data_IF_288465497008
#
_entry.id   IF_288465497008
#
_cell.length_a   1.000
_cell.length_b   1.000
_cell.length_c   1.000
_cell.angle_alpha   90.00
_cell.angle_beta   90.00
_cell.angle_gamma   90.00
#
_symmetry.space_group_name_H-M   'P 1'
#
loop_
_entity.id
_entity.type
_entity.pdbx_description
1 polymer ?
#
# COMPACT_ATOMS: atom_id res chain seq x y z
N UNK A 1 32.81 6.09 5.30
CA UNK A 1 31.86 4.68 5.80
C UNK A 1 30.68 5.40 6.01
N UNK A 2 30.57 5.99 7.16
CA UNK A 2 29.34 6.71 7.38
C UNK A 2 28.62 7.73 6.58
N UNK A 3 29.07 8.76 6.56
CA UNK A 3 28.94 10.00 5.67
C UNK A 3 28.85 9.51 4.54
N UNK A 4 28.97 8.33 3.47
CA UNK A 4 29.03 7.23 2.36
C UNK A 4 26.77 6.78 2.08
N UNK A 5 27.40 6.50 3.37
CA UNK A 5 25.77 5.30 3.59
C UNK A 5 24.72 6.73 3.46
N UNK A 6 25.02 7.92 4.50
CA UNK A 6 24.25 8.62 4.95
C UNK A 6 23.48 9.80 3.26
N UNK A 7 24.62 9.61 2.53
CA UNK A 7 24.45 10.12 1.17
C UNK A 7 23.62 9.15 0.36
N UNK A 8 23.75 7.89 0.30
CA UNK A 8 22.93 6.95 -0.54
C UNK A 8 21.26 7.11 0.20
N UNK A 9 21.64 6.89 1.47
CA UNK A 9 19.79 6.82 1.76
C UNK A 9 19.40 8.17 1.49
N UNK A 10 19.84 9.25 1.92
CA UNK A 10 19.56 10.87 1.78
C UNK A 10 18.94 11.02 0.42
N UNK A 11 19.60 10.18 -0.75
CA UNK A 11 19.24 10.54 -1.81
C UNK A 11 17.96 8.91 -2.34
N UNK A 12 18.04 8.14 -1.97
CA UNK A 12 16.51 7.30 -1.80
C UNK A 12 15.58 8.39 -1.15
N UNK A 13 15.26 8.69 -0.04
CA UNK A 13 14.47 9.31 0.49
C UNK A 13 13.82 10.97 0.08
N UNK A 14 14.88 11.52 -0.61
CA UNK A 14 14.80 12.41 -2.23
C UNK A 14 13.79 12.12 -3.04
N UNK A 15 14.43 11.26 -3.64
CA UNK A 15 13.72 10.33 -4.80
C UNK A 15 12.13 10.04 -4.04
N UNK A 16 11.90 9.86 -3.09
CA UNK A 16 10.72 9.01 -2.56
C UNK A 16 9.72 10.30 -2.47
N UNK A 17 10.26 11.47 -1.48
CA UNK A 17 9.86 12.60 -1.41
C UNK A 17 9.14 13.55 -2.79
N UNK A 18 10.19 13.56 -3.64
CA UNK A 18 9.90 14.36 -4.98
C UNK A 18 8.99 13.29 -5.38
N UNK A 19 8.70 11.42 -5.74
CA UNK A 19 7.68 10.94 -5.93
C UNK A 19 6.22 11.24 -5.40
N UNK A 20 6.47 11.55 -4.20
CA UNK A 20 5.11 11.84 -3.04
C UNK A 20 4.65 13.27 -3.42
N UNK A 21 5.62 14.19 -3.95
CA UNK A 21 5.08 15.39 -3.99
C UNK A 21 4.67 15.94 -5.63
N UNK A 22 4.60 14.45 -6.68
CA UNK A 22 3.39 14.69 -7.76
C UNK A 22 2.44 15.41 -7.82
N UNK A 23 1.80 16.36 -8.53
CA UNK A 23 0.52 17.51 -8.61
C UNK A 23 -0.37 15.84 -8.96
N UNK A 24 -1.70 16.29 -8.40
CA UNK A 24 -2.84 15.32 -8.30
C UNK A 24 -2.65 13.73 -8.45
N UNK A 25 -1.62 12.87 -7.29
CA UNK A 25 -1.63 12.51 -7.13
C UNK A 25 -3.35 11.51 -6.19
N UNK A 26 -3.72 10.21 -6.69
CA UNK A 26 -4.88 9.65 -5.72
C UNK A 26 -4.13 8.70 -4.85
N UNK A 27 -4.59 8.89 -3.62
CA UNK A 27 -4.67 7.80 -2.61
C UNK A 27 -3.95 6.50 -2.69
N UNK A 28 -4.50 6.02 -3.78
CA UNK A 28 -3.89 4.82 -4.83
C UNK A 28 -2.34 4.86 -4.71
N UNK A 29 -2.20 6.02 -5.17
CA UNK A 29 -0.73 5.90 -6.31
C UNK A 29 -0.09 6.12 -5.40
N UNK A 30 -0.33 7.16 -4.19
CA UNK A 30 0.64 7.65 -2.60
C UNK A 30 0.76 6.36 -2.20
N UNK A 31 -0.40 5.36 -1.69
CA UNK A 31 0.21 4.09 -1.41
C UNK A 31 1.22 3.28 -1.89
N UNK A 32 0.79 2.53 -3.09
CA UNK A 32 1.83 1.85 -3.98
C UNK A 32 2.99 2.82 -3.90
N UNK A 33 3.41 4.26 -4.24
CA UNK A 33 4.91 4.51 -3.88
C UNK A 33 4.95 4.11 -2.50
N UNK A 34 4.87 4.60 -1.40
CA UNK A 34 5.33 4.22 0.03
C UNK A 34 5.34 2.69 0.25
N UNK A 35 4.64 1.65 -0.07
CA UNK A 35 4.41 0.23 -0.04
C UNK A 35 5.71 0.19 -1.33
N UNK A 36 5.93 0.43 -2.20
CA UNK A 36 7.16 -0.05 -2.71
C UNK A 36 8.47 -0.06 -2.43
N UNK A 37 8.34 1.96 -1.82
CA UNK A 37 9.32 2.11 -0.51
C UNK A 37 9.89 1.26 0.47
N UNK A 38 9.43 1.25 1.31
CA UNK A 38 9.04 -0.19 2.25
C UNK A 38 9.51 -1.52 1.78
N UNK A 39 9.17 -2.01 0.76
CA UNK A 39 9.83 -3.44 0.34
C UNK A 39 11.35 -3.15 -0.20
N UNK A 40 11.41 -2.06 -1.20
CA UNK A 40 13.04 -1.20 -0.87
C UNK A 40 13.77 -1.17 0.05
N UNK A 41 13.43 -0.97 1.46
CA UNK A 41 14.17 -0.60 2.74
C UNK A 41 14.25 -2.11 3.34
N UNK A 42 13.42 -3.14 3.00
CA UNK A 42 13.48 -4.49 3.54
C UNK A 42 14.46 -5.31 2.73
N UNK A 43 14.11 -5.13 0.96
CA UNK A 43 15.20 -5.68 0.25
C UNK A 43 16.72 -5.25 1.07
N UNK A 44 16.87 -3.67 0.88
CA UNK A 44 18.15 -3.20 0.97
C UNK A 44 18.71 -3.81 2.37
N UNK A 45 17.73 -3.64 3.74
CA UNK A 45 18.43 -4.15 4.65
C UNK A 45 18.91 -5.74 5.27
N UNK A 46 18.32 -6.64 4.08
CA UNK A 46 18.79 -8.17 4.06
C UNK A 46 20.00 -7.94 2.98
N UNK A 47 20.24 -7.02 2.59
CA UNK A 47 21.07 -6.97 1.22
C UNK A 47 22.42 -6.63 1.40
N UNK A 48 22.07 -5.29 2.62
CA UNK A 48 23.60 -4.70 3.28
C UNK A 48 24.20 -5.68 4.44
N UNK A 49 23.37 -6.27 5.09
CA UNK A 49 23.81 -7.32 5.84
C UNK A 49 24.19 -8.62 5.38
N UNK A 50 24.27 -9.05 4.21
CA UNK A 50 25.22 -10.13 3.52
C UNK A 50 26.47 -9.24 2.80
N UNK A 51 26.82 -8.10 2.86
CA UNK A 51 27.82 -7.27 2.50
C UNK A 51 27.38 -7.12 0.89
N UNK A 52 26.18 -6.84 0.47
CA UNK A 52 25.65 -6.70 -0.72
C UNK A 52 25.23 -5.15 -1.09
N UNK A 53 26.44 -4.22 -1.63
CA UNK A 53 25.83 -2.75 -1.38
C UNK A 53 25.54 -2.12 -2.68
N UNK A 54 25.00 -3.14 -3.98
CA UNK A 54 24.70 -2.43 -5.32
C UNK A 54 23.59 -1.13 -4.89
N UNK A 55 22.62 -0.80 -3.99
CA UNK A 55 21.62 0.31 -3.62
C UNK A 55 22.43 1.01 -3.01
N UNK A 56 23.71 1.18 -2.72
CA UNK A 56 24.18 2.22 -1.83
C UNK A 56 26.13 2.16 -2.61
N UNK A 57 25.74 3.08 -3.80
CA UNK A 57 27.01 2.90 -4.88
C UNK A 57 27.96 3.54 -4.08
N UNK A 58 27.78 4.72 -3.44
CA UNK A 58 28.91 6.20 -2.24
C UNK A 58 29.20 5.03 -1.28
N UNK A 59 28.59 4.12 -0.71
CA UNK A 59 29.03 3.44 0.82
C UNK A 59 29.75 2.21 -0.46
N UNK A 60 29.94 1.38 -1.37
CA UNK A 60 30.23 0.62 -1.99
C UNK A 60 31.97 0.51 -2.27
N UNK A 61 31.66 1.87 -2.54
CA UNK A 61 33.43 2.76 -3.15
C UNK A 61 34.09 2.55 -1.72
N UNK A 62 34.25 2.53 -0.52
CA UNK A 62 35.05 2.31 0.52
C UNK A 62 34.97 0.81 1.26
N UNK A 63 34.26 0.03 0.49
CA UNK A 63 34.50 -2.02 0.90
C UNK A 63 33.96 -2.11 2.04
N UNK A 64 32.74 -1.37 2.79
CA UNK A 64 32.88 -1.54 4.29
C UNK A 64 32.50 -3.16 5.09
N UNK A 65 33.17 -2.99 6.03
CA UNK A 65 33.74 -4.37 6.84
C UNK A 65 32.42 -4.65 7.73
N UNK A 66 31.70 -3.38 8.25
CA UNK A 66 30.72 -3.12 9.13
C UNK A 66 29.29 -3.42 8.84
N UNK A 67 28.64 -4.24 8.03
CA UNK A 67 27.75 -4.18 7.23
C UNK A 67 26.70 -4.11 8.43
N UNK A 68 26.47 -5.19 9.56
CA UNK A 68 25.50 -5.35 10.65
C UNK A 68 25.15 -3.67 11.27
N UNK A 69 26.03 -2.26 11.29
CA UNK A 69 25.44 -1.98 11.53
C UNK A 69 24.37 -0.85 10.64
N UNK A 70 25.04 -1.25 9.36
CA UNK A 70 23.80 -0.59 8.41
C UNK A 70 22.62 -1.14 7.86
N UNK A 71 22.95 -2.32 8.70
CA UNK A 71 21.62 -3.39 8.54
C UNK A 71 20.36 -2.42 9.49
N UNK A 72 21.06 -2.09 10.40
CA UNK A 72 20.44 -2.21 11.73
C UNK A 72 19.71 -0.53 11.86
N UNK A 73 21.14 0.26 10.80
CA UNK A 73 20.16 1.72 10.92
C UNK A 73 18.78 1.77 9.30
N UNK A 74 18.99 0.96 8.60
CA UNK A 74 18.36 0.40 7.78
C UNK A 74 16.90 0.09 8.76
N UNK A 75 16.92 -1.00 9.28
CA UNK A 75 15.86 -1.57 10.40
C UNK A 75 15.15 -0.32 11.20
N UNK A 76 15.96 0.36 11.65
CA UNK A 76 15.61 1.91 12.80
C UNK A 76 14.51 2.64 11.66
N UNK A 77 15.15 2.60 10.43
CA UNK A 77 14.26 3.59 9.33
C UNK A 77 13.01 2.82 8.81
N UNK A 78 13.00 1.57 9.10
CA UNK A 78 11.98 1.05 8.20
C UNK A 78 10.45 1.20 9.46
N UNK A 79 11.19 0.87 10.60
CA UNK A 79 10.26 1.56 11.71
C UNK A 79 9.26 3.04 12.07
N UNK A 80 10.21 3.28 11.95
CA UNK A 80 10.17 4.65 11.58
C UNK A 80 9.01 5.22 10.69
N UNK A 81 9.41 4.20 8.95
CA UNK A 81 8.18 4.40 7.68
C UNK A 81 7.31 3.93 8.24
N UNK A 82 6.71 2.75 8.93
CA UNK A 82 5.71 1.74 9.57
C UNK A 82 5.15 2.55 10.50
N UNK A 83 5.59 3.38 11.69
CA UNK A 83 4.79 4.29 12.21
C UNK A 83 4.00 5.54 11.57
N UNK A 84 5.37 6.45 10.35
CA UNK A 84 4.76 7.35 10.32
C UNK A 84 3.54 7.64 9.08
N UNK A 85 3.48 6.38 8.17
CA UNK A 85 2.65 5.81 7.48
C UNK A 85 1.51 4.94 7.32
N UNK A 86 1.11 4.78 8.94
CA UNK A 86 0.56 3.85 9.51
C UNK A 86 -0.75 3.65 9.22
N UNK A 87 -1.58 5.14 9.40
CA UNK A 87 -2.69 5.69 9.35
C UNK A 87 -3.37 5.64 8.25
N UNK A 88 -2.05 5.89 6.93
CA UNK A 88 -2.47 6.43 5.74
C UNK A 88 -2.41 4.76 4.76
N UNK A 89 -1.57 3.82 5.55
CA UNK A 89 -1.94 2.87 4.83
C UNK A 89 -3.22 1.79 5.43
N UNK A 90 -3.68 1.97 6.51
CA UNK A 90 -4.90 1.89 7.23
C UNK A 90 -6.25 2.29 6.20
N UNK A 91 -6.12 4.10 5.95
CA UNK A 91 -6.73 4.20 5.26
C UNK A 91 -7.10 4.02 3.43
N UNK A 92 -5.78 3.55 3.37
CA UNK A 92 -5.71 2.41 1.84
C UNK A 92 -6.55 1.38 1.91
N UNK A 93 -5.83 0.76 2.56
CA UNK A 93 -6.54 -0.38 2.74
C UNK A 93 -8.28 -0.46 3.14
N UNK A 94 -8.47 0.18 3.95
CA UNK A 94 -9.94 0.63 3.55
C UNK A 94 -10.87 0.83 2.34
N UNK A 95 -9.87 2.10 1.50
CA UNK A 95 -10.11 1.91 0.16
C UNK A 95 -9.99 0.84 -0.79
N UNK A 96 -9.44 0.05 -0.38
CA UNK A 96 -8.77 -1.55 -1.64
C UNK A 96 -9.72 -2.13 -1.06
N UNK A 97 -10.52 -2.61 0.12
CA UNK A 97 -11.64 -3.38 0.72
C UNK A 97 -12.67 -2.70 -0.17
N UNK A 98 -12.76 -1.76 -0.67
CA UNK A 98 -14.08 -1.23 -1.26
C UNK A 98 -14.00 -0.79 -2.71
N UNK A 99 -12.60 -0.69 -3.04
CA UNK A 99 -12.90 -0.59 -4.74
C UNK A 99 -12.10 -1.67 -5.36
N UNK A 100 -11.59 -2.66 -4.75
CA UNK A 100 -10.65 -3.58 -5.17
C UNK A 100 -10.96 -5.38 -4.34
N UNK A 101 -12.23 -4.97 -3.95
CA UNK A 101 -12.56 -6.34 -2.71
C UNK A 101 -11.80 -7.59 -2.98
N UNK A 102 -11.82 -8.25 -4.53
CA UNK A 102 -11.45 -9.71 -5.10
C UNK A 102 -9.53 -9.29 -5.22
N UNK A 103 -8.82 -8.74 -4.56
CA UNK A 103 -7.22 -8.21 -5.40
C UNK A 103 -7.09 -7.82 -3.60
N UNK A 104 -7.58 -7.89 -2.50
CA UNK A 104 -7.21 -7.49 -1.22
C UNK A 104 -6.24 -8.29 -0.64
N UNK A 105 -5.12 -8.42 -0.04
CA UNK A 105 -4.42 -9.58 0.53
C UNK A 105 -5.01 -9.42 2.14
N UNK A 106 -5.55 -10.56 2.52
CA UNK A 106 -6.44 -11.03 3.23
C UNK A 106 -5.67 -11.36 4.75
N UNK A 107 -4.19 -11.49 4.51
CA UNK A 107 -3.60 -11.33 6.06
C UNK A 107 -2.82 -9.63 6.56
N UNK A 108 -3.48 -8.92 5.77
CA UNK A 108 -2.97 -7.54 5.22
C UNK A 108 -3.93 -6.71 5.85
N UNK A 109 -5.14 -6.85 5.94
CA UNK A 109 -7.13 -6.60 6.29
C UNK A 109 -7.42 -6.64 7.18
N UNK A 110 -7.83 -5.42 8.50
CA UNK A 110 -7.96 -5.88 9.14
C UNK A 110 -9.33 -7.06 9.94
N UNK A 111 -8.62 -7.76 11.13
CA UNK A 111 -10.00 -9.13 11.49
C UNK A 111 -11.31 -9.34 11.40
N UNK A 112 -11.90 -7.82 11.62
CA UNK A 112 -13.17 -7.81 10.79
C UNK A 112 -13.79 -7.57 9.46
N UNK A 113 -13.05 -7.58 8.61
CA UNK A 113 -12.84 -8.19 7.19
C UNK A 113 -12.82 -9.44 6.59
N UNK A 114 -12.09 -9.88 7.45
CA UNK A 114 -10.98 -11.30 6.65
C UNK A 114 -12.15 -12.05 6.46
N UNK A 115 -12.83 -12.57 7.17
CA UNK A 115 -13.90 -13.89 6.79
C UNK A 115 -15.04 -13.34 5.99
N UNK A 116 -15.59 -12.08 5.53
CA UNK A 116 -16.34 -11.80 4.56
C UNK A 116 -15.79 -11.16 2.96
N UNK A 117 -14.40 -10.84 3.41
CA UNK A 117 -13.06 -10.80 2.29
C UNK A 117 -13.24 -12.36 1.93
N UNK A 118 -12.87 -13.04 2.20
CA UNK A 118 -12.22 -14.67 1.97
C UNK A 118 -13.72 -15.39 1.07
N UNK A 119 -14.65 -14.94 2.04
CA UNK A 119 -15.96 -15.94 1.65
C UNK A 119 -16.48 -14.92 -0.24
N UNK A 120 -15.95 -13.54 0.12
CA UNK A 120 -16.30 -12.63 -1.05
C UNK A 120 -15.45 -13.19 -2.05
N UNK A 121 -14.23 -13.21 -2.20
CA UNK A 121 -13.20 -13.84 -3.02
C UNK A 121 -13.54 -14.97 -3.65
N UNK A 122 -13.94 -15.99 -3.08
CA UNK A 122 -13.92 -17.28 -3.59
C UNK A 122 -15.61 -17.18 -4.46
N UNK A 123 -16.43 -16.45 -4.41
CA UNK A 123 -17.56 -16.17 -4.91
C UNK A 123 -17.42 -15.90 -6.49
N UNK A 124 -17.34 -16.37 -7.63
CA UNK A 124 -16.97 -16.78 -8.83
C UNK A 124 -17.92 -15.15 -9.55
N UNK A 125 -19.38 -15.46 -9.22
CA UNK A 125 -20.54 -14.79 -9.39
C UNK A 125 -20.59 -13.06 -8.81
N UNK A 126 -20.08 -13.45 -7.90
CA UNK A 126 -20.08 -11.92 -7.12
C UNK A 126 -18.96 -10.73 -8.32
N UNK A 127 -18.08 -12.02 -8.31
CA UNK A 127 -16.60 -10.95 -8.89
C UNK A 127 -17.28 -10.62 -10.25
N UNK A 128 -18.15 -11.36 -11.40
CA UNK A 128 -18.80 -11.27 -12.30
C UNK A 128 -19.23 -10.13 -12.44
N UNK A 129 -20.56 -10.16 -11.44
CA UNK A 129 -21.32 -8.81 -11.15
C UNK A 129 -20.56 -7.30 -10.98
N UNK A 130 -19.43 -7.87 -9.97
CA UNK A 130 -18.24 -6.40 -9.65
C UNK A 130 -17.51 -5.79 -10.80
N UNK A 131 -17.41 -6.61 -11.81
CA UNK A 131 -16.95 -6.26 -12.97
C UNK A 131 -17.58 -5.62 -14.34
N UNK A 132 -18.70 -6.05 -13.63
CA UNK A 132 -20.00 -5.39 -14.84
C UNK A 132 -21.01 -4.23 -14.14
N UNK A 133 -20.94 -3.82 -13.36
CA UNK A 133 -21.78 -3.10 -12.31
C UNK A 133 -20.07 -2.17 -11.83
N UNK A 134 -21.28 -0.73 -11.53
CA UNK A 134 -20.23 0.24 -11.17
C UNK A 134 -20.19 -0.29 -9.31
N UNK A 135 -19.26 0.40 -8.52
CA UNK A 135 -19.20 0.07 -7.12
C UNK A 135 -20.57 0.04 -6.38
N UNK A 136 -21.55 1.06 -6.95
CA UNK A 136 -22.97 1.60 -6.08
C UNK A 136 -23.40 0.46 -6.44
N UNK A 137 -23.46 -0.03 -7.75
CA UNK A 137 -24.58 -0.89 -8.21
C UNK A 137 -24.02 -2.45 -7.21
N UNK A 138 -23.00 -2.53 -7.14
CA UNK A 138 -22.31 -3.60 -6.86
C UNK A 138 -23.20 -4.06 -5.71
N UNK A 139 -22.32 -2.85 -4.45
CA UNK A 139 -22.68 -3.22 -2.84
C UNK A 139 -24.14 -2.95 -2.42
N UNK A 140 -24.77 -2.15 -3.69
CA UNK A 140 -26.54 -1.72 -3.30
C UNK A 140 -27.48 -3.06 -3.98
N UNK A 141 -27.08 -3.69 -5.15
CA UNK A 141 -28.44 -4.38 -5.55
C UNK A 141 -27.66 -5.74 -5.64
N UNK A 142 -26.47 -5.88 -5.75
CA UNK A 142 -26.22 -7.86 -5.66
C UNK A 142 -24.70 -7.72 -4.11
N UNK A 143 -24.76 -7.50 -3.33
CA UNK A 143 -24.02 -8.01 -2.12
C UNK A 143 -24.91 -8.13 -1.07
N UNK A 144 -25.46 -8.91 -0.47
CA UNK A 144 -26.54 -9.06 0.42
C UNK A 144 -26.15 -8.69 2.15
N UNK A 145 -27.01 -7.90 2.44
CA UNK A 145 -26.31 -6.92 3.98
C UNK A 145 -26.56 -8.34 4.72
N UNK A 146 -27.39 -9.24 5.37
CA UNK A 146 -27.57 -10.43 5.85
C UNK A 146 -26.18 -11.31 5.43
N UNK A 147 -25.70 -11.56 4.97
CA UNK A 147 -24.50 -12.26 4.82
C UNK A 147 -23.12 -11.30 4.65
N UNK A 148 -22.97 -10.31 4.17
CA UNK A 148 -22.21 -9.38 4.13
C UNK A 148 -22.01 -8.12 4.95
N UNK A 149 -22.40 -7.97 6.45
CA UNK A 149 -23.01 -6.85 7.30
C UNK A 149 -21.48 -6.00 7.09
N UNK A 150 -20.51 -6.43 6.90
CA UNK A 150 -19.15 -5.43 7.35
C UNK A 150 -18.93 -4.95 6.54
N UNK A 151 -18.79 -5.58 4.95
CA UNK A 151 -18.51 -5.15 4.03
C UNK A 151 -19.37 -4.16 3.32
N UNK A 152 -20.77 -4.37 3.20
CA UNK A 152 -21.65 -3.44 2.66
C UNK A 152 -21.81 -1.82 4.28
N UNK A 153 -21.68 -2.15 5.20
CA UNK A 153 -21.59 -1.06 6.29
C UNK A 153 -20.37 0.11 5.92
N UNK A 154 -19.00 -1.07 5.81
CA UNK A 154 -18.07 -0.30 5.02
C UNK A 154 -18.04 0.41 4.02
N UNK A 155 -18.83 -0.06 2.71
CA UNK A 155 -18.80 0.32 1.68
C UNK A 155 -20.26 2.15 1.53
N UNK A 156 -21.15 1.38 2.97
CA UNK A 156 -22.31 2.91 2.76
C UNK A 156 -20.96 4.07 3.61
N UNK A 157 -20.31 3.88 4.80
CA UNK A 157 -19.19 4.89 4.96
C UNK A 157 -18.20 5.46 4.24
N UNK A 158 -17.86 4.28 2.86
CA UNK A 158 -16.51 5.25 1.56
C UNK A 158 -17.98 5.54 0.81
N UNK A 159 -18.94 5.36 0.57
CA UNK A 159 -19.88 6.77 0.00
C UNK A 159 -20.05 7.98 0.44
N UNK A 160 -20.45 7.68 2.11
CA UNK A 160 -20.86 8.77 2.42
C UNK A 160 -19.17 9.59 2.71
N UNK A 161 -18.04 9.12 3.03
CA UNK A 161 -17.20 9.96 3.22
C UNK A 161 -15.91 10.55 2.01
N UNK A 162 -16.23 9.67 1.37
CA UNK A 162 -15.40 9.54 -0.20
C UNK A 162 -16.31 9.85 -1.29
N UNK A 163 -17.12 10.13 -1.53
CA UNK A 163 -18.08 10.48 -2.54
C UNK A 163 -17.24 11.58 -4.04
N UNK A 164 -16.07 12.48 -3.01
CA UNK A 164 -15.65 12.74 -4.32
C UNK A 164 -14.23 11.50 -4.99
N UNK A 165 -14.21 11.08 -4.79
CA UNK A 165 -13.06 9.96 -4.85
C UNK A 165 -13.70 9.22 -6.39
N UNK A 166 -15.08 8.82 -5.44
CA UNK A 166 -15.77 8.31 -6.22
C UNK A 166 -15.68 8.56 -7.82
N UNK A 167 -16.60 9.61 -8.00
CA UNK A 167 -16.78 10.37 -9.16
C UNK A 167 -15.47 10.77 -9.60
N UNK A 168 -14.23 10.47 -9.57
CA UNK A 168 -13.46 10.12 -10.51
C UNK A 168 -12.89 8.86 -10.67
N UNK A 169 -13.01 7.70 -9.81
CA UNK A 169 -12.88 6.62 -10.51
C UNK A 169 -13.86 6.43 -11.62
N UNK A 170 -15.49 6.70 -11.42
CA UNK A 170 -15.95 6.40 -12.39
C UNK A 170 -15.85 6.99 -13.98
N UNK A 171 -15.54 8.02 -14.24
CA UNK A 171 -14.54 8.85 -15.22
C UNK A 171 -13.64 8.52 -15.52
N UNK A 172 -12.74 8.04 -15.15
CA UNK A 172 -11.08 7.10 -15.77
C UNK A 172 -11.70 5.74 -16.33
N UNK A 173 -12.58 5.39 -16.14
CA UNK A 173 -13.15 3.81 -16.96
C UNK A 173 -13.98 4.12 -18.07
N UNK A 174 -14.46 5.19 -18.28
CA UNK A 174 -15.41 5.17 -19.20
C UNK A 174 -14.79 6.03 -20.97
N UNK A 175 -13.69 6.13 -21.24
CA UNK A 175 -12.73 6.73 -22.18
C UNK A 175 -11.91 5.61 -23.04
#
# INVERSE_FOLDING_TARGET
>A
MDLAFLVDITTHLNELNVRLQGNNQLISNMFQIITAFELKLKLWQSQVEVNNFMYFPVLAEYNPKNSEKYGSLILILIKEFETRFQDFCKTSQLFAIFATPFSVDITAVETKFQMECIELQSDIQFKEKFNQSSLLDFYKLYLPKETYPVLHDHALFMFSHFSAVLTFENNCFQE
#
